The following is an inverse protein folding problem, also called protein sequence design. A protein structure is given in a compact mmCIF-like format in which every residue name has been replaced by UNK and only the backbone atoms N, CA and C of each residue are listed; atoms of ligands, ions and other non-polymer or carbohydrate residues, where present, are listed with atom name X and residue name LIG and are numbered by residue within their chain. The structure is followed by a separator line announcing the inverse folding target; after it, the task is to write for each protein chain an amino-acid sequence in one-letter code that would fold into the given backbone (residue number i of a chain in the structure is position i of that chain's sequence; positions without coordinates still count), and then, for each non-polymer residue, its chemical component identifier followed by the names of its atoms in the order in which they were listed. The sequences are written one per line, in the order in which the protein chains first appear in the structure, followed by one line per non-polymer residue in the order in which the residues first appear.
data_IF_144640096756
#
_entry.id   IF_144640096756
#
_cell.length_a   1.000
_cell.length_b   1.000
_cell.length_c   1.000
_cell.angle_alpha   90.00
_cell.angle_beta   90.00
_cell.angle_gamma   90.00
#
_symmetry.space_group_name_H-M   'P 1'
#
loop_
_entity.id
_entity.type
_entity.pdbx_description
1 polymer ?
#
# COMPACT_ATOMS: atom_id res chain seq x y z
N UNK A 1 3.00 -13.51 26.03
CA UNK A 1 2.94 -13.27 24.27
C UNK A 1 3.01 -12.13 24.32
N UNK A 2 4.22 -11.37 23.41
CA UNK A 2 5.18 -10.02 23.35
C UNK A 2 4.39 -8.58 23.12
N UNK A 3 3.53 -9.64 22.28
CA UNK A 3 2.68 -7.93 22.03
C UNK A 3 1.13 -7.49 21.97
N UNK A 4 0.49 -8.82 23.20
CA UNK A 4 -1.04 -8.17 23.97
C UNK A 4 -1.86 -7.68 22.76
N UNK A 5 -1.65 -7.95 21.62
CA UNK A 5 -3.07 -7.00 20.59
C UNK A 5 -2.63 -6.15 20.13
N UNK A 6 -1.29 -5.58 20.50
CA UNK A 6 -0.42 -4.10 19.81
C UNK A 6 0.05 -4.35 18.05
N UNK A 7 -0.44 -3.20 17.62
CA UNK A 7 0.02 -3.14 15.98
C UNK A 7 2.23 -2.99 16.58
N UNK A 8 2.57 -3.13 15.90
CA UNK A 8 4.46 -3.66 15.71
C UNK A 8 4.74 -2.59 14.79
N UNK A 9 5.32 -1.62 14.56
CA UNK A 9 5.74 -1.01 13.45
C UNK A 9 6.45 -1.54 13.25
N UNK A 10 6.95 -2.60 12.09
CA UNK A 10 7.52 -3.32 11.20
C UNK A 10 9.32 -2.37 10.73
N UNK A 11 8.60 -1.69 9.53
CA UNK A 11 9.13 -0.50 8.84
C UNK A 11 8.21 0.92 8.92
N UNK A 12 9.08 1.65 8.50
CA UNK A 12 8.49 3.53 8.50
C UNK A 12 9.33 4.03 7.38
N UNK A 13 9.00 5.15 6.76
CA UNK A 13 9.40 5.87 5.80
C UNK A 13 9.15 7.41 5.63
N UNK A 14 9.65 8.16 5.52
CA UNK A 14 9.55 10.06 5.60
C UNK A 14 10.17 10.49 4.25
N UNK A 15 9.41 10.79 3.16
CA UNK A 15 9.40 11.15 2.08
C UNK A 15 9.38 12.86 2.45
N UNK A 16 10.42 13.42 2.09
CA UNK A 16 10.77 14.82 1.92
C UNK A 16 9.45 15.61 0.16
N UNK A 17 9.67 16.82 0.44
CA UNK A 17 8.85 17.27 -0.83
C UNK A 17 9.38 16.83 -1.94
N UNK A 18 10.73 16.54 -2.47
CA UNK A 18 11.25 16.00 -3.57
C UNK A 18 11.30 14.64 -3.91
N UNK A 19 10.76 13.55 -2.68
CA UNK A 19 10.88 12.44 -3.10
C UNK A 19 8.82 12.24 -2.78
N UNK A 20 8.13 13.35 -2.65
CA UNK A 20 6.59 13.27 -2.86
C UNK A 20 6.27 12.27 -4.05
N UNK A 21 6.83 12.83 -4.92
CA UNK A 21 6.34 12.07 -6.36
C UNK A 21 6.21 10.47 -6.88
N UNK A 22 5.19 10.30 -7.69
CA UNK A 22 4.75 9.01 -7.77
C UNK A 22 5.92 7.91 -8.09
N UNK A 23 7.29 8.25 -8.53
CA UNK A 23 8.10 7.34 -8.99
C UNK A 23 8.97 6.69 -7.49
N UNK A 24 8.73 7.34 -6.74
CA UNK A 24 9.50 6.95 -5.27
C UNK A 24 8.41 5.71 -4.33
N UNK A 25 7.23 6.30 -4.33
CA UNK A 25 6.43 5.61 -3.68
C UNK A 25 5.96 4.05 -4.15
N UNK A 26 6.00 4.10 -5.61
CA UNK A 26 6.30 2.61 -6.16
C UNK A 26 7.42 1.70 -5.06
N UNK A 27 8.48 2.48 -5.19
CA UNK A 27 8.93 1.39 -4.27
C UNK A 27 9.03 0.95 -3.26
N UNK A 28 7.95 1.55 -1.97
CA UNK A 28 7.23 0.50 -1.18
C UNK A 28 6.82 -0.29 -0.91
N UNK A 29 6.18 -0.65 -2.34
CA UNK A 29 5.74 -2.15 -2.49
C UNK A 29 7.14 -2.90 -2.67
N UNK A 30 7.84 -2.70 -3.55
CA UNK A 30 8.90 -3.70 -3.24
C UNK A 30 9.33 -4.15 -1.95
N UNK A 31 9.77 -2.58 -1.29
CA UNK A 31 10.29 -3.05 -0.25
C UNK A 31 9.41 -3.62 1.17
N UNK A 32 8.38 -3.65 0.85
CA UNK A 32 6.89 -4.43 1.44
C UNK A 32 7.28 -5.88 1.34
N UNK A 33 7.72 -6.46 0.27
CA UNK A 33 8.26 -7.84 -0.19
C UNK A 33 9.37 -8.03 0.32
N UNK A 34 9.83 -7.12 0.56
CA UNK A 34 11.32 -7.84 1.21
C UNK A 34 11.26 -7.88 2.68
N UNK A 35 10.02 -7.51 3.56
CA UNK A 35 9.92 -7.38 4.58
C UNK A 35 9.07 -8.44 5.47
N UNK A 36 8.19 -8.78 4.74
CA UNK A 36 6.88 -9.80 4.80
C UNK A 36 7.23 -10.92 3.97
N UNK A 37 6.94 -11.96 4.83
CA UNK A 37 7.04 -13.50 3.89
C UNK A 37 6.09 -14.01 2.80
N UNK A 38 6.81 -14.83 1.97
CA UNK A 38 5.97 -14.86 0.90
C UNK A 38 4.32 -15.34 0.83
N UNK A 39 4.01 -16.26 2.08
CA UNK A 39 2.68 -16.69 2.54
C UNK A 39 1.52 -15.50 3.46
N UNK A 40 2.09 -14.63 3.45
CA UNK A 40 1.22 -13.31 4.11
C UNK A 40 0.92 -12.87 3.34
N UNK A 41 -0.63 -12.62 3.36
CA UNK A 41 -1.14 -11.62 2.14
C UNK A 41 -1.90 -10.73 3.15
N UNK A 42 -1.02 -9.37 3.28
CA UNK A 42 -1.54 -8.21 4.06
C UNK A 42 -2.46 -7.19 3.29
N UNK A 43 -3.38 -6.85 3.97
CA UNK A 43 -4.43 -5.56 3.50
C UNK A 43 -3.66 -4.33 3.78
N UNK A 44 -3.47 -3.71 2.28
CA UNK A 44 -2.64 -2.31 2.31
C UNK A 44 -3.89 -1.13 2.77
N UNK A 45 -3.43 -0.57 3.69
CA UNK A 45 -4.48 0.64 4.05
C UNK A 45 -3.69 2.08 3.40
N UNK A 46 -4.52 3.10 2.61
CA UNK A 46 -3.89 4.06 2.23
C UNK A 46 -5.32 5.12 2.20
N UNK A 47 -4.84 6.42 2.26
CA UNK A 47 -5.31 7.35 1.97
C UNK A 47 -5.95 7.64 0.59
N UNK A 48 -6.69 9.19 0.50
CA UNK A 48 -6.78 9.65 -0.66
C UNK A 48 -5.47 10.05 -1.70
N UNK A 49 -5.47 10.08 -2.81
CA UNK A 49 -4.10 10.42 -3.44
C UNK A 49 -4.00 8.94 -4.03
N UNK A 50 -3.77 7.71 -4.23
CA UNK A 50 -3.03 6.51 -4.98
C UNK A 50 -4.40 6.55 -6.21
N UNK A 51 -3.54 6.43 -7.51
CA UNK A 51 -4.54 6.11 -8.32
C UNK A 51 -4.31 4.97 -8.92
N UNK A 52 -4.82 4.58 -10.19
CA UNK A 52 -5.48 3.10 -10.53
C UNK A 52 -4.08 2.33 -11.10
N UNK A 53 -2.73 3.12 -11.12
CA UNK A 53 -1.42 2.33 -10.97
C UNK A 53 -1.00 1.74 -9.75
N UNK A 54 -1.28 2.23 -8.65
CA UNK A 54 -1.14 1.80 -7.63
C UNK A 54 -2.12 0.44 -7.03
N UNK A 55 -3.52 0.55 -7.69
CA UNK A 55 -4.17 -0.51 -7.31
C UNK A 55 -3.53 -1.87 -8.40
N UNK A 56 -3.05 -1.62 -9.66
CA UNK A 56 -2.73 -2.92 -10.44
C UNK A 56 -1.45 -3.21 -9.44
N UNK A 57 -0.59 -2.32 -9.25
CA UNK A 57 0.37 -3.14 -8.36
C UNK A 57 0.31 -3.71 -7.19
N UNK A 58 -0.74 -3.61 -6.11
CA UNK A 58 -1.05 -3.70 -5.63
C UNK A 58 -1.96 -5.05 -5.16
N UNK A 59 -2.73 -5.45 -6.71
CA UNK A 59 -3.41 -6.80 -6.92
C UNK A 59 -2.48 -7.78 -7.57
N UNK A 60 -1.59 -7.31 -8.27
CA UNK A 60 -0.05 -7.89 -9.11
C UNK A 60 0.60 -8.76 -8.08
N UNK A 61 0.87 -7.93 -7.04
CA UNK A 61 1.22 -8.70 -5.98
C UNK A 61 0.42 -9.57 -4.79
N UNK A 62 -0.88 -9.49 -5.33
CA UNK A 62 -1.65 -10.56 -4.43
C UNK A 62 -2.44 -10.04 -3.28
N UNK A 63 -2.08 -9.06 -2.76
CA UNK A 63 -2.71 -8.47 -1.08
C UNK A 63 -3.61 -7.95 -2.08
N UNK A 64 -4.49 -7.56 -0.60
CA UNK A 64 -5.88 -6.82 -0.74
C UNK A 64 -5.71 -5.60 -0.14
N UNK A 65 -6.79 -4.21 -0.58
CA UNK A 65 -6.53 -3.08 0.01
C UNK A 65 -7.58 -2.22 0.48
N UNK A 66 -7.54 -1.25 1.52
CA UNK A 66 -8.42 -0.44 1.72
C UNK A 66 -8.12 0.95 1.57
N UNK A 67 -9.02 1.51 0.91
CA UNK A 67 -8.33 3.27 0.53
C UNK A 67 -9.77 4.04 0.85
N UNK A 68 -9.28 5.33 1.23
CA UNK A 68 -10.30 6.09 1.38
C UNK A 68 -10.67 6.89 0.03
N UNK A 69 -11.94 6.84 -0.47
CA UNK A 69 -11.69 7.10 -2.32
C UNK A 69 -12.24 8.98 -1.96
N UNK A 70 -11.76 9.31 -2.79
CA UNK A 70 -12.00 10.76 -2.81
C UNK A 70 -12.54 11.48 -4.36
N UNK A 71 -13.78 11.91 -4.63
CA UNK A 71 -14.07 12.34 -6.36
C UNK A 71 -12.95 13.07 -6.55
N UNK A 72 -12.68 12.91 -7.89
CA UNK A 72 -14.04 12.52 -9.05
C UNK A 72 -13.46 10.95 -9.68
N UNK A 73 -12.72 9.87 -8.69
CA UNK A 73 -12.10 9.04 -8.80
C UNK A 73 -13.76 7.87 -9.09
N UNK A 74 -13.56 7.03 -10.28
CA UNK A 74 -14.80 6.40 -11.35
C UNK A 74 -14.29 4.83 -11.00
N UNK A 75 -14.51 4.13 -10.13
CA UNK A 75 -14.49 2.81 -9.93
C UNK A 75 -14.84 1.91 -10.64
N UNK A 76 -15.34 1.52 -12.04
CA UNK A 76 -16.18 0.42 -12.87
C UNK A 76 -15.57 -0.86 -12.80
N UNK A 77 -16.54 -1.76 -11.92
CA UNK A 77 -16.45 -3.22 -11.92
C UNK A 77 -16.23 -3.20 -13.41
N UNK A 78 -14.95 -4.07 -13.52
CA UNK A 78 -14.75 -4.93 -14.98
C UNK A 78 -15.29 -6.22 -13.82
N UNK A 79 -16.32 -6.62 -14.62
CA UNK A 79 -17.08 -8.02 -14.56
C UNK A 79 -16.30 -8.89 -15.50
#
# INVERSE_FOLDING_TARGET
MVFNGRGVAIYQEVHSMSTKEKRYTQGVLAKLKTIIDDDVKPILVADAGYKTTWFRDVIALGCDFAVRVRKPMRYVNQK
#
